data_IF_639100571726
#
_entry.id   IF_639100571726
#
_cell.length_a   1.000
_cell.length_b   1.000
_cell.length_c   1.000
_cell.angle_alpha   90.00
_cell.angle_beta   90.00
_cell.angle_gamma   90.00
#
_symmetry.space_group_name_H-M   'P 1'
#
loop_
_entity.id
_entity.type
_entity.pdbx_description
1 polymer ?
#
# COMPACT_ATOMS: atom_id res chain seq x y z
N UNK A 1 12.97 12.64 -0.68
CA UNK A 1 11.57 11.97 -0.30
C UNK A 1 12.51 10.86 0.76
N UNK A 2 11.54 9.90 1.74
CA UNK A 2 12.15 9.11 2.29
C UNK A 2 13.15 8.18 1.39
N UNK A 3 14.04 7.89 1.55
CA UNK A 3 15.14 7.13 0.86
C UNK A 3 14.94 5.57 1.23
N UNK A 4 13.97 5.19 2.25
CA UNK A 4 12.79 4.12 2.65
C UNK A 4 12.22 2.85 1.93
N UNK A 5 11.67 4.02 0.75
CA UNK A 5 11.18 2.31 -0.11
C UNK A 5 12.26 1.85 -0.92
N UNK A 6 13.26 2.58 -1.26
CA UNK A 6 14.59 2.28 -2.14
C UNK A 6 15.22 1.00 -1.43
N UNK A 7 15.37 1.19 0.16
CA UNK A 7 16.67 0.79 0.48
C UNK A 7 15.92 -0.35 1.69
N UNK A 8 14.40 -0.69 1.39
CA UNK A 8 14.00 -1.57 2.02
C UNK A 8 14.78 -3.46 1.70
N UNK A 9 15.26 -4.34 2.31
CA UNK A 9 16.06 -5.38 1.42
C UNK A 9 14.95 -6.72 1.59
N UNK A 10 13.33 -6.64 1.51
CA UNK A 10 12.88 -7.40 1.44
C UNK A 10 11.58 -7.59 -0.13
N UNK A 11 11.58 -6.64 -0.61
CA UNK A 11 11.32 -6.94 -1.84
C UNK A 11 11.65 -7.97 -2.61
N UNK A 12 10.81 -9.42 -2.90
CA UNK A 12 11.59 -10.18 -3.98
C UNK A 12 11.43 -9.86 -5.67
N UNK A 13 11.08 -8.50 -5.57
CA UNK A 13 11.10 -7.45 -6.76
C UNK A 13 11.15 -6.54 -6.39
N UNK A 14 12.19 -5.84 -6.37
CA UNK A 14 12.56 -4.60 -6.40
C UNK A 14 12.24 -3.86 -7.73
N UNK A 15 12.28 -4.01 -8.50
CA UNK A 15 12.59 -4.16 -10.06
C UNK A 15 10.78 -2.95 -10.36
N UNK A 16 9.65 -4.30 -9.81
CA UNK A 16 8.06 -3.78 -10.26
C UNK A 16 7.50 -2.17 -9.46
N UNK A 17 8.01 -2.71 -7.69
CA UNK A 17 7.63 -1.04 -7.11
C UNK A 17 8.68 0.23 -7.50
N UNK A 18 9.81 -0.32 -8.02
CA UNK A 18 10.66 1.14 -8.36
C UNK A 18 10.41 1.70 -9.45
N UNK A 19 9.82 0.38 -10.88
CA UNK A 19 9.28 0.83 -11.79
C UNK A 19 8.23 1.73 -11.91
N UNK A 20 7.14 1.33 -10.86
CA UNK A 20 5.69 2.15 -10.24
C UNK A 20 5.93 3.12 -9.67
N UNK A 21 6.81 3.31 -9.23
CA UNK A 21 7.60 5.00 -8.24
C UNK A 21 8.34 5.65 -9.56
N UNK A 22 9.14 5.47 -10.03
CA UNK A 22 9.48 5.87 -11.05
C UNK A 22 8.58 6.51 -12.08
N UNK A 23 7.47 5.87 -12.58
CA UNK A 23 6.46 6.13 -13.50
C UNK A 23 5.55 7.22 -12.86
N UNK A 24 5.15 7.13 -11.72
CA UNK A 24 4.26 8.03 -10.88
C UNK A 24 5.38 9.25 -10.81
N UNK A 25 6.54 9.19 -10.27
CA UNK A 25 6.78 10.74 -10.55
C UNK A 25 7.24 11.44 -11.43
N UNK A 26 7.61 10.83 -12.85
CA UNK A 26 7.44 10.93 -13.99
C UNK A 26 6.51 11.83 -14.82
N UNK A 27 5.03 11.25 -14.12
CA UNK A 27 4.03 11.62 -14.39
C UNK A 27 3.41 13.14 -13.18
N UNK A 28 3.94 13.28 -12.21
CA UNK A 28 3.22 14.13 -11.49
C UNK A 28 2.79 15.15 -11.84
N UNK A 29 3.33 16.16 -12.77
CA UNK A 29 3.26 17.24 -13.31
C UNK A 29 2.88 17.55 -14.76
N UNK A 30 3.34 16.05 -15.42
CA UNK A 30 2.88 16.18 -16.79
C UNK A 30 1.43 15.42 -17.52
N UNK A 31 1.41 14.39 -16.22
CA UNK A 31 0.10 13.82 -16.10
C UNK A 31 -0.63 13.14 -14.97
N UNK A 32 -0.97 14.21 -14.02
CA UNK A 32 -1.17 13.64 -12.77
C UNK A 32 -2.27 12.70 -12.49
N UNK A 33 -3.16 12.80 -13.35
CA UNK A 33 -4.35 11.54 -13.85
C UNK A 33 -3.63 10.09 -13.25
N UNK A 34 -2.49 10.20 -14.30
CA UNK A 34 -2.24 8.71 -14.62
C UNK A 34 -1.05 8.55 -13.01
N UNK A 35 -0.53 9.69 -12.33
CA UNK A 35 0.25 9.71 -11.59
C UNK A 35 -0.85 8.99 -10.43
N UNK A 36 -1.85 9.54 -10.42
CA UNK A 36 -3.21 8.72 -9.20
C UNK A 36 -3.35 7.34 -9.31
N UNK A 37 -3.47 7.24 -10.86
CA UNK A 37 -3.73 5.86 -11.17
C UNK A 37 -2.51 4.69 -10.95
N UNK A 38 -1.29 5.16 -11.51
CA UNK A 38 -0.22 4.72 -10.70
C UNK A 38 0.07 4.29 -9.73
N UNK A 39 -0.47 5.37 -8.66
CA UNK A 39 -0.59 5.23 -7.16
C UNK A 39 -1.23 3.46 -6.56
N UNK A 40 -2.65 3.45 -7.30
CA UNK A 40 -3.61 2.45 -6.78
C UNK A 40 -2.71 1.12 -7.31
N UNK A 41 -1.73 1.34 -8.59
CA UNK A 41 -1.24 0.06 -9.42
C UNK A 41 0.13 -0.32 -8.40
N UNK A 42 0.69 0.92 -7.59
CA UNK A 42 1.67 0.17 -6.65
C UNK A 42 1.22 -0.10 -5.57
N UNK A 43 0.21 0.00 -4.88
CA UNK A 43 -0.41 -0.83 -3.90
C UNK A 43 -0.87 -1.99 -4.16
N UNK A 44 -1.75 -2.20 -5.12
CA UNK A 44 -1.92 -3.83 -5.83
C UNK A 44 -0.99 -4.54 -6.06
N UNK A 45 -0.19 -3.99 -6.72
CA UNK A 45 1.32 -4.96 -6.48
C UNK A 45 1.67 -5.22 -5.55
N UNK A 46 2.19 -4.09 -4.57
CA UNK A 46 2.84 -4.64 -3.23
C UNK A 46 1.97 -5.69 -2.26
N UNK A 47 0.45 -5.08 -2.41
CA UNK A 47 -0.21 -6.28 -1.89
C UNK A 47 -0.27 -7.75 -2.15
N UNK A 48 -0.42 -8.25 -3.74
CA UNK A 48 -0.13 -9.18 -3.93
C UNK A 48 0.88 -10.00 -4.03
N UNK A 49 2.13 -8.97 -4.02
CA UNK A 49 3.54 -9.48 -3.56
C UNK A 49 3.49 -10.15 -2.37
N UNK A 50 3.08 -9.47 -1.24
CA UNK A 50 3.40 -9.74 0.44
C UNK A 50 2.51 -10.76 0.83
N UNK A 51 1.02 -10.85 -0.12
CA UNK A 51 0.07 -12.20 -0.11
C UNK A 51 1.26 -13.20 -0.99
N UNK A 52 1.63 -13.24 -2.00
CA UNK A 52 2.45 -14.11 -2.61
C UNK A 52 3.19 -15.28 -1.39
N UNK A 53 4.38 -14.01 -0.88
CA UNK A 53 5.34 -14.65 -0.25
C UNK A 53 4.45 -15.04 1.28
N UNK A 54 4.01 -14.47 1.74
CA UNK A 54 2.48 -15.16 2.50
C UNK A 54 1.68 -16.51 2.58
N UNK A 55 1.93 -16.80 1.68
CA UNK A 55 1.09 -18.36 0.69
C UNK A 55 -0.57 -18.28 1.00
N UNK A 56 -1.11 -16.75 0.91
CA UNK A 56 -2.54 -16.37 0.79
C UNK A 56 -2.90 -15.98 -0.37
N UNK A 57 -4.48 -17.08 -0.61
CA UNK A 57 -4.86 -16.86 -1.84
C UNK A 57 -5.51 -15.59 -1.72
N UNK A 58 -5.50 -14.49 -3.31
CA UNK A 58 -6.40 -13.69 -3.62
C UNK A 58 -6.87 -13.59 -4.85
N UNK A 59 -8.27 -13.33 -5.31
CA UNK A 59 -9.10 -13.51 -6.41
C UNK A 59 -8.38 -12.40 -7.41
N UNK A 60 -9.01 -13.00 -8.88
CA UNK A 60 -8.66 -12.30 -9.52
C UNK A 60 -9.01 -10.68 -9.97
N UNK A 61 -10.66 -10.81 -9.53
CA UNK A 61 -11.28 -9.31 -9.04
C UNK A 61 -11.14 -8.55 -7.80
N UNK A 62 -10.23 -8.92 -6.90
CA UNK A 62 -9.87 -8.96 -5.53
C UNK A 62 -9.39 -7.12 -5.71
N UNK A 63 -10.13 -6.12 -5.38
CA UNK A 63 -9.74 -4.38 -5.34
C UNK A 63 -9.15 -4.45 -4.15
N UNK A 64 -8.31 -3.07 -4.14
CA UNK A 64 -6.65 -2.70 -3.03
C UNK A 64 -7.95 -2.79 -1.91
N UNK A 65 -8.50 -2.74 -1.31
CA UNK A 65 -9.41 -2.83 -0.28
C UNK A 65 -9.34 -4.19 0.63
N UNK A 66 -9.67 -5.02 -0.42
CA UNK A 66 -10.59 -6.59 0.25
C UNK A 66 -8.14 -7.11 -0.40
N UNK A 67 -7.75 -6.97 -0.96
CA UNK A 67 -6.22 -7.21 -0.93
C UNK A 67 -5.58 -6.35 0.28
N UNK A 68 -5.73 -5.46 0.64
CA UNK A 68 -5.62 -4.80 1.79
C UNK A 68 -5.76 -5.38 3.50
N UNK A 69 -6.98 -5.77 3.40
CA UNK A 69 -7.61 -6.60 4.58
C UNK A 69 -6.67 -8.16 4.64
N UNK A 70 -6.81 -8.83 3.59
CA UNK A 70 -6.03 -9.73 3.32
C UNK A 70 -4.73 -10.03 4.13
N UNK A 71 -3.96 -9.07 3.37
CA UNK A 71 -2.71 -8.80 3.89
C UNK A 71 -2.52 -8.13 5.62
N UNK A 72 -3.39 -7.38 6.23
CA UNK A 72 -3.50 -7.29 7.27
C UNK A 72 -3.72 -8.40 7.92
N UNK A 73 -4.45 -9.03 7.67
CA UNK A 73 -4.84 -10.42 8.63
C UNK A 73 -3.65 -11.52 8.43
N UNK A 74 -2.73 -11.43 7.31
CA UNK A 74 -1.66 -12.18 7.00
C UNK A 74 -0.15 -11.91 7.83
N UNK A 75 0.01 -10.40 8.19
CA UNK A 75 0.60 -9.77 9.24
C UNK A 75 0.38 -9.55 10.19
N UNK A 76 -0.98 -9.87 10.55
CA UNK A 76 -1.80 -10.01 11.99
C UNK A 76 -1.67 -8.03 12.46
N UNK A 77 -1.39 -7.03 11.37
CA UNK A 77 -1.45 -5.99 11.65
C UNK A 77 -2.80 -5.59 10.99
N UNK A 78 -3.85 -5.77 11.53
CA UNK A 78 -5.03 -4.98 11.53
C UNK A 78 -5.69 -4.43 13.05
N UNK A 79 -6.96 -3.85 12.74
CA UNK A 79 -7.18 -3.58 14.29
C UNK A 79 -7.69 -4.36 15.30
N UNK A 80 -8.13 -5.66 14.75
CA UNK A 80 -8.43 -6.35 15.10
C UNK A 80 -7.46 -7.69 15.81
N UNK A 81 -6.52 -7.52 15.72
CA UNK A 81 -5.51 -8.10 15.81
C UNK A 81 -4.50 -7.31 17.38
N UNK A 82 -4.74 -5.87 17.58
CA UNK A 82 -4.41 -5.29 18.85
C UNK A 82 -5.44 -5.24 19.85
N UNK A 83 -4.61 -5.73 20.62
CA UNK A 83 -5.47 -5.66 22.27
C UNK A 83 -6.10 -4.51 22.52
N UNK A 84 -7.46 -4.46 22.92
CA UNK A 84 -8.28 -3.33 23.00
C UNK A 84 -7.65 -2.36 24.35
N UNK A 85 -7.48 -3.35 25.45
CA UNK A 85 -7.13 -3.02 27.13
C UNK A 85 -6.27 -1.86 27.24
N UNK A 86 -5.64 -1.03 26.57
CA UNK A 86 -4.66 0.10 26.99
C UNK A 86 -5.67 1.35 26.03
N UNK A 87 -5.22 2.38 26.30
CA UNK A 87 -5.60 3.88 25.20
C UNK A 87 -4.66 3.26 24.16
N UNK A 88 -3.77 3.08 24.89
CA UNK A 88 -2.39 3.12 23.73
C UNK A 88 -3.17 2.91 22.72
N UNK A 89 -3.34 1.14 22.59
CA UNK A 89 -3.58 0.54 21.64
C UNK A 89 -5.41 0.85 21.19
N UNK A 90 -6.00 1.18 22.09
CA UNK A 90 -7.23 1.92 21.10
C UNK A 90 -7.10 2.84 19.89
N UNK A 91 -5.51 3.59 20.10
CA UNK A 91 -5.50 4.87 19.52
C UNK A 91 -4.73 3.87 17.77
N UNK A 92 -4.13 3.08 18.12
CA UNK A 92 -3.16 2.53 17.47
C UNK A 92 -4.47 1.73 16.50
N UNK A 93 -5.44 1.23 16.98
CA UNK A 93 -6.71 0.60 16.32
C UNK A 93 -7.35 1.30 15.55
N UNK A 94 -7.14 2.90 16.11
CA UNK A 94 -7.83 4.30 15.25
C UNK A 94 -7.28 4.20 14.08
N UNK A 95 -5.84 4.55 13.91
CA UNK A 95 -4.72 4.52 13.16
C UNK A 95 -5.14 3.82 12.23
N UNK A 96 -4.85 1.93 12.41
CA UNK A 96 -4.87 0.90 11.45
C UNK A 96 -6.33 1.06 10.68
N UNK A 97 -7.29 1.56 11.11
CA UNK A 97 -8.66 1.58 10.85
C UNK A 97 -8.39 3.17 9.31
N UNK A 98 -8.09 3.66 9.91
CA UNK A 98 -7.90 5.41 8.85
C UNK A 98 -6.86 4.91 7.94
N UNK A 99 -5.77 4.02 7.73
CA UNK A 99 -5.26 3.31 6.81
C UNK A 99 -6.17 2.98 6.15
N UNK A 100 -6.60 1.35 6.34
CA UNK A 100 -7.99 0.90 5.77
C UNK A 100 -8.95 1.55 4.73
N UNK A 101 -9.12 2.82 5.54
CA UNK A 101 -10.36 3.75 4.76
C UNK A 101 -8.99 4.87 3.86
N UNK A 102 -7.79 4.90 4.02
CA UNK A 102 -7.13 5.73 3.17
C UNK A 102 -6.79 4.89 1.99
N UNK A 103 -6.52 3.29 1.54
CA UNK A 103 -6.71 2.78 0.92
C UNK A 103 -7.95 2.49 -0.17
N UNK A 104 -9.17 2.26 0.26
CA UNK A 104 -10.49 2.73 -0.26
C UNK A 104 -10.43 3.78 -0.84
N UNK A 105 -10.01 5.21 -0.45
CA UNK A 105 -10.00 6.68 -0.82
C UNK A 105 -8.98 7.04 -2.01
N UNK A 106 -8.12 5.90 -1.98
CA UNK A 106 -7.28 6.08 -3.17
C UNK A 106 -7.66 5.27 -4.45
N UNK A 107 -8.55 4.17 -3.79
CA UNK A 107 -8.93 3.18 -4.94
C UNK A 107 -10.04 4.22 -5.84
N UNK A 108 -11.03 4.92 -4.95
CA UNK A 108 -11.75 5.88 -5.44
C UNK A 108 -11.50 7.18 -5.78
N UNK A 109 -10.12 7.86 -5.89
CA UNK A 109 -9.50 8.89 -6.27
C UNK A 109 -9.44 8.51 -7.69
N UNK A 110 -9.11 7.34 -7.75
CA UNK A 110 -8.60 7.13 -8.64
C UNK A 110 -9.97 6.88 -9.63
N UNK A 111 -10.92 6.40 -9.83
CA UNK A 111 -12.13 6.16 -10.13
C UNK A 111 -12.53 7.86 -10.55
N UNK A 112 -12.68 8.84 -9.90
CA UNK A 112 -13.18 9.86 -9.89
C UNK A 112 -12.45 10.97 -10.70
N UNK A 113 -11.29 10.90 -10.96
CA UNK A 113 -9.89 11.48 -11.36
C UNK A 113 -8.78 11.08 -12.37
N UNK A 114 -8.60 10.18 -11.46
CA UNK A 114 -7.14 8.71 -12.10
C UNK A 114 -7.46 8.44 -13.70
N UNK A 115 -6.60 7.86 -14.34
CA UNK A 115 -6.76 7.10 -15.55
C UNK A 115 -7.20 5.71 -15.28
N UNK A 116 -7.89 4.98 -16.18
CA UNK A 116 -8.45 3.51 -16.28
C UNK A 116 -9.49 3.10 -16.56
N UNK A 117 -10.18 4.20 -16.53
CA UNK A 117 -11.88 3.96 -17.82
C UNK A 117 -11.70 4.71 -18.90
N UNK A 118 -12.20 4.77 -19.76
CA UNK A 118 -12.57 5.83 -20.92
C UNK A 118 -13.18 7.21 -20.59
N UNK A 119 -12.72 8.49 -20.52
CA UNK A 119 -13.76 9.04 -19.81
C UNK A 119 -14.11 9.91 -20.95
N UNK A 120 -15.31 10.57 -21.05
CA UNK A 120 -16.00 11.58 -21.85
C UNK A 120 -15.11 13.17 -21.59
N UNK A 121 -14.68 13.04 -20.47
CA UNK A 121 -14.36 14.47 -20.28
C UNK A 121 -13.20 14.61 -19.42
N UNK A 122 -12.10 15.68 -20.36
CA UNK A 122 -10.91 15.86 -19.47
C UNK A 122 -10.52 15.06 -17.74
N UNK A 123 -9.46 14.81 -17.23
CA UNK A 123 -9.80 14.63 -15.89
C UNK A 123 -9.19 16.13 -15.30
N UNK A 124 -9.75 16.55 -14.49
CA UNK A 124 -9.58 17.38 -13.25
C UNK A 124 -8.25 17.44 -12.75
N UNK A 125 -7.43 16.65 -12.57
CA UNK A 125 -6.43 15.70 -11.52
C UNK A 125 -5.54 16.90 -11.53
N UNK A 126 -5.24 17.20 -10.72
CA UNK A 126 -3.70 18.25 -10.02
C UNK A 126 -3.04 18.08 -9.75
N UNK A 127 -1.33 18.40 -9.82
CA UNK A 127 0.03 17.76 -9.57
C UNK A 127 -0.30 18.03 -7.59
N UNK A 128 -1.05 18.67 -6.84
CA UNK A 128 -1.58 18.44 -6.16
C UNK A 128 -2.22 16.82 -5.73
N UNK A 129 -3.32 16.90 -6.18
CA UNK A 129 -3.92 15.31 -5.82
C UNK A 129 -3.29 13.97 -6.04
N UNK A 130 -2.27 14.54 -7.18
CA UNK A 130 -1.38 13.08 -7.52
C UNK A 130 0.45 13.21 -6.37
N UNK A 131 0.01 14.13 -5.60
CA UNK A 131 1.17 14.38 -4.82
C UNK A 131 0.84 13.74 -3.39
N UNK A 132 -0.94 14.08 -3.33
CA UNK A 132 -1.47 13.25 -1.97
C UNK A 132 -1.66 11.68 -2.12
N UNK A 133 -2.01 11.11 -3.52
CA UNK A 133 -2.08 10.05 -3.87
C UNK A 133 -0.99 8.88 -3.31
N UNK A 134 0.41 9.72 -3.85
CA UNK A 134 1.56 9.49 -3.44
C UNK A 134 2.13 9.16 -2.53
N UNK A 135 2.00 10.41 -1.32
CA UNK A 135 2.40 10.42 -0.62
C UNK A 135 1.51 9.70 0.87
N UNK A 136 0.28 9.33 0.57
CA UNK A 136 -0.88 8.47 1.32
C UNK A 136 -0.32 7.08 0.95
N UNK A 137 0.24 6.49 -0.94
CA UNK A 137 0.55 5.62 -0.76
C UNK A 137 1.95 4.94 0.14
N UNK A 138 2.83 5.78 0.20
CA UNK A 138 4.30 5.29 0.43
C UNK A 138 3.38 5.71 2.00
N UNK A 139 2.74 5.84 2.80
CA UNK A 139 2.96 6.17 4.10
C UNK A 139 2.19 4.22 4.04
N UNK A 140 1.30 3.71 3.36
CA UNK A 140 0.80 2.62 3.88
C UNK A 140 1.75 1.27 2.96
N UNK A 141 2.52 1.70 2.05
CA UNK A 141 3.60 0.54 1.79
C UNK A 141 4.77 0.46 2.63
N UNK A 142 5.17 1.82 3.29
CA UNK A 142 6.30 1.93 4.29
C UNK A 142 5.72 0.94 5.69
N UNK A 143 4.57 1.16 5.74
CA UNK A 143 4.09 0.22 6.97
C UNK A 143 4.29 -0.80 7.01
N UNK A 144 3.36 -1.29 5.81
CA UNK A 144 3.33 -3.09 5.58
C UNK A 144 4.73 -3.45 5.32
N UNK A 145 5.22 -2.78 4.89
CA UNK A 145 6.54 -3.47 4.02
C UNK A 145 7.59 -3.49 5.83
N UNK A 146 7.43 -2.48 6.62
CA UNK A 146 8.08 -2.70 7.84
C UNK A 146 7.51 -4.11 8.89
N UNK A 147 6.37 -4.09 8.65
CA UNK A 147 5.74 -4.95 9.68
C UNK A 147 6.07 -6.34 9.06
N UNK A 148 5.63 -6.72 7.46
CA UNK A 148 6.83 -7.87 6.89
C UNK A 148 8.35 -7.99 7.44
N UNK A 149 9.10 -6.88 7.31
CA UNK A 149 10.53 -7.24 7.70
C UNK A 149 10.47 -8.21 8.89
N UNK A 150 10.04 -6.86 10.22
CA UNK A 150 9.86 -7.26 11.48
C UNK A 150 9.28 -8.68 11.78
N UNK A 151 8.13 -9.42 11.15
CA UNK A 151 7.55 -10.50 11.23
C UNK A 151 8.71 -11.48 10.31
N UNK A 152 9.69 -11.53 9.44
CA UNK A 152 10.98 -12.57 9.24
C UNK A 152 11.47 -12.00 9.94
N UNK A 153 11.89 -11.32 10.65
CA UNK A 153 13.04 -11.08 11.36
C UNK A 153 13.10 -11.88 12.90
N UNK A 154 11.94 -11.73 13.05
CA UNK A 154 11.23 -12.80 14.49
C UNK A 154 11.04 -14.32 14.34
N UNK A 155 10.91 -14.37 13.08
CA UNK A 155 11.03 -16.35 12.99
C UNK A 155 12.46 -16.45 12.56
N UNK A 156 13.28 -15.10 11.95
CA UNK A 156 14.85 -15.76 11.88
C UNK A 156 15.30 -16.61 12.98
N UNK A 157 14.47 -15.23 14.07
CA UNK A 157 15.50 -15.74 15.55
C UNK A 157 14.76 -16.84 16.76
N UNK A 158 13.38 -16.80 15.90
CA UNK A 158 12.98 -18.19 16.53
C UNK A 158 13.82 -19.45 16.16
N UNK A 159 13.98 -19.25 15.01
CA UNK A 159 14.61 -20.56 13.99
C UNK A 159 16.04 -21.03 14.21
N UNK A 160 16.64 -19.72 14.92
CA UNK A 160 17.81 -19.68 15.50
C UNK A 160 17.84 -20.39 17.05
N UNK A 161 16.99 -20.50 17.90
CA UNK A 161 16.99 -20.84 19.28
C UNK A 161 16.44 -22.47 19.58
N UNK A 162 15.93 -22.96 18.59
CA UNK A 162 15.33 -24.52 18.21
C UNK A 162 16.49 -24.95 17.77
#
# INVERSE_FOLDING_TARGET
MPEVIASQPLLTDPGVLHEHLQRIKDSLTRDPAHAIASSKQLLESLFKLILDQENVEYGRSDEIPTLYKKVGAALNVNAESVPSSAPASQTVQKILRTLATTVQSIAELRNEIGTGHGRTAPSIATEMHARLALNSTVTVAEFLLSALQQRRTNALSEAARN
#
